data_IF_927537466834
#
_entry.id   IF_927537466834
#
_cell.length_a   1.000
_cell.length_b   1.000
_cell.length_c   1.000
_cell.angle_alpha   90.00
_cell.angle_beta   90.00
_cell.angle_gamma   90.00
#
_symmetry.space_group_name_H-M   'P 1'
#
loop_
_entity.id
_entity.type
_entity.pdbx_description
1 polymer ?
#
# COMPACT_ATOMS: atom_id res chain seq x y z
N UNK A 1 -11.67 20.60 -2.63
CA UNK A 1 -10.66 20.52 -1.88
C UNK A 1 -10.54 21.45 -0.31
N UNK A 2 -10.61 22.88 -0.98
CA UNK A 2 -10.19 24.20 0.32
C UNK A 2 -11.25 23.90 0.93
N UNK A 3 -12.66 23.93 0.65
CA UNK A 3 -14.02 24.10 1.41
C UNK A 3 -14.33 23.02 2.51
N UNK A 4 -13.64 21.93 2.02
CA UNK A 4 -13.67 20.70 3.20
C UNK A 4 -12.45 20.52 4.34
N UNK A 5 -11.30 20.96 3.59
CA UNK A 5 -10.17 21.46 4.57
C UNK A 5 -10.64 22.73 5.37
N UNK A 6 -11.00 23.58 5.26
CA UNK A 6 -11.94 24.60 6.27
C UNK A 6 -12.74 24.71 6.77
N UNK A 7 -13.74 23.85 6.43
CA UNK A 7 -14.75 22.55 7.56
C UNK A 7 -14.27 22.36 8.50
N UNK A 8 -12.76 21.44 7.97
CA UNK A 8 -12.71 20.87 8.98
C UNK A 8 -11.84 21.59 10.38
N UNK A 9 -10.76 21.99 9.76
CA UNK A 9 -10.31 23.21 10.43
C UNK A 9 -11.26 23.85 11.29
N UNK A 10 -12.08 24.53 11.09
CA UNK A 10 -13.17 25.56 11.79
C UNK A 10 -13.78 24.05 12.80
N UNK A 11 -13.97 23.09 12.51
CA UNK A 11 -15.00 21.86 13.54
C UNK A 11 -13.77 21.42 14.52
N UNK A 12 -12.60 21.43 13.95
CA UNK A 12 -11.12 21.36 15.48
C UNK A 12 -11.00 22.75 16.23
N UNK A 13 -10.76 24.15 15.25
CA UNK A 13 -11.45 25.43 16.51
C UNK A 13 -12.18 25.57 17.13
N UNK A 14 -13.37 25.12 17.30
CA UNK A 14 -14.80 25.38 17.75
C UNK A 14 -14.84 23.83 18.69
N UNK A 15 -14.33 23.20 18.64
CA UNK A 15 -14.21 21.76 19.77
C UNK A 15 -13.10 22.50 20.59
N UNK A 16 -11.89 22.63 20.05
CA UNK A 16 -10.73 23.30 21.53
C UNK A 16 -10.77 24.49 22.11
N UNK A 17 -11.95 25.19 21.51
CA UNK A 17 -12.37 26.16 22.09
C UNK A 17 -13.46 26.26 23.10
N UNK A 18 -14.31 24.77 23.04
CA UNK A 18 -14.66 25.09 24.19
C UNK A 18 -16.80 24.75 23.48
N UNK A 19 -16.65 25.66 22.58
CA UNK A 19 -18.17 25.76 21.56
C UNK A 19 -18.53 24.69 21.52
N UNK A 20 -18.20 23.67 20.87
CA UNK A 20 -18.68 22.92 19.70
C UNK A 20 -18.58 21.60 21.19
N UNK A 21 -20.47 20.81 21.46
CA UNK A 21 -20.50 19.80 21.93
C UNK A 21 -20.89 18.46 21.02
N UNK A 22 -19.94 17.81 21.23
CA UNK A 22 -19.77 16.52 20.67
C UNK A 22 -20.72 15.47 21.86
N UNK A 23 -21.94 15.16 21.07
CA UNK A 23 -22.21 14.36 21.89
C UNK A 23 -22.32 13.13 21.09
N UNK A 24 -21.28 12.18 21.30
CA UNK A 24 -20.64 11.36 20.97
C UNK A 24 -21.50 9.83 21.61
N UNK A 25 -22.20 9.26 21.52
CA UNK A 25 -22.75 8.26 22.05
C UNK A 25 -21.51 7.01 21.39
N UNK A 26 -20.87 6.80 22.34
CA UNK A 26 -20.16 5.60 22.48
C UNK A 26 -18.09 5.50 23.34
N UNK A 27 -17.90 6.67 23.85
CA UNK A 27 -17.03 6.63 24.58
C UNK A 27 -16.96 6.51 25.76
N UNK A 28 -16.41 5.10 25.74
CA UNK A 28 -16.08 4.01 26.96
C UNK A 28 -15.28 5.00 27.86
N UNK A 29 -15.41 4.46 28.98
CA UNK A 29 -14.85 4.78 30.25
C UNK A 29 -12.75 5.34 30.09
N UNK A 30 -12.70 6.21 29.91
CA UNK A 30 -11.05 7.32 29.56
C UNK A 30 -11.50 8.42 28.46
N UNK A 31 -12.90 9.49 29.51
CA UNK A 31 -12.46 10.77 28.47
C UNK A 31 -11.20 11.65 28.74
N UNK A 32 -10.39 11.99 27.81
CA UNK A 32 -8.82 13.11 28.03
C UNK A 32 -9.47 14.08 28.37
N UNK A 33 -8.52 14.29 29.41
CA UNK A 33 -9.40 15.03 30.65
C UNK A 33 -9.09 16.61 30.22
N UNK A 34 -7.96 16.71 29.15
CA UNK A 34 -7.11 18.00 29.28
C UNK A 34 -7.76 18.87 27.87
N UNK A 35 -7.75 19.72 27.37
CA UNK A 35 -8.13 20.23 26.17
C UNK A 35 -7.31 19.88 25.13
N UNK A 36 -5.62 19.43 24.74
CA UNK A 36 -4.98 19.50 24.63
C UNK A 36 -4.99 17.52 23.85
N UNK A 37 -5.89 17.29 24.65
CA UNK A 37 -6.08 15.02 24.66
C UNK A 37 -7.11 15.43 23.30
N UNK A 38 -8.13 16.00 24.01
CA UNK A 38 -9.41 15.98 23.61
C UNK A 38 -9.00 16.48 22.12
N UNK A 39 -8.27 17.56 21.53
CA UNK A 39 -7.77 17.85 20.42
C UNK A 39 -6.95 16.79 19.36
N UNK A 40 -6.24 16.19 20.61
CA UNK A 40 -5.69 15.06 19.84
C UNK A 40 -6.71 13.99 19.34
N UNK A 41 -7.10 13.75 20.02
CA UNK A 41 -8.53 12.54 19.71
C UNK A 41 -9.49 13.13 18.46
N UNK A 42 -9.81 14.06 18.84
CA UNK A 42 -10.67 14.67 17.39
C UNK A 42 -10.24 15.02 16.25
N UNK A 43 -8.74 14.87 16.04
CA UNK A 43 -7.74 15.24 14.90
C UNK A 43 -7.55 13.41 14.36
N UNK A 44 -7.36 12.98 15.22
CA UNK A 44 -7.26 11.24 14.99
C UNK A 44 -8.35 10.85 14.57
N UNK A 45 -9.86 11.03 14.93
CA UNK A 45 -11.06 10.92 14.63
C UNK A 45 -11.77 11.15 13.35
N UNK A 46 -11.36 12.71 13.31
CA UNK A 46 -12.19 13.48 12.23
C UNK A 46 -11.04 13.05 10.54
N UNK A 47 -11.54 12.11 9.97
CA UNK A 47 -10.72 12.15 8.70
C UNK A 47 -11.43 13.26 7.82
N UNK A 48 -10.72 14.48 7.95
CA UNK A 48 -10.59 15.24 6.41
C UNK A 48 -9.93 15.44 5.34
N UNK A 49 -9.77 14.16 5.24
CA UNK A 49 -8.66 13.96 4.38
C UNK A 49 -9.54 13.67 3.19
N UNK A 50 -9.18 13.59 1.58
CA UNK A 50 -9.54 13.01 0.74
C UNK A 50 -8.68 13.02 -0.45
N UNK A 51 -9.10 11.52 -1.12
CA UNK A 51 -7.72 11.46 -2.36
C UNK A 51 -8.42 11.50 -3.32
N UNK A 52 -7.74 12.08 -4.35
CA UNK A 52 -8.37 12.55 -6.02
C UNK A 52 -7.26 11.49 -6.53
N UNK A 53 -8.49 10.56 -6.95
CA UNK A 53 -7.63 9.67 -8.20
C UNK A 53 -8.26 9.78 -9.58
N UNK A 54 -7.10 10.50 -10.72
CA UNK A 54 -7.14 9.71 -12.16
C UNK A 54 -7.29 8.72 -12.67
N UNK A 55 -8.54 8.42 -13.73
CA UNK A 55 -8.01 6.94 -14.20
C UNK A 55 -7.01 7.60 -15.70
N UNK A 56 -5.77 5.98 -15.66
CA UNK A 56 -4.69 6.62 -16.66
C UNK A 56 -5.06 5.03 -17.16
N UNK A 57 -3.97 4.77 -18.20
CA UNK A 57 -3.88 3.70 -18.72
C UNK A 57 -2.92 2.69 -17.98
N UNK A 58 -2.64 1.46 -18.30
CA UNK A 58 -2.22 0.54 -17.65
C UNK A 58 -0.89 1.04 -17.41
N UNK A 59 -0.68 -0.07 -15.67
CA UNK A 59 0.97 0.89 -15.54
C UNK A 59 1.63 -0.64 -16.18
N UNK A 60 1.42 -1.66 -16.90
CA UNK A 60 2.31 -2.57 -17.82
C UNK A 60 2.13 -1.77 -19.47
N UNK A 61 3.88 -2.49 -19.57
CA UNK A 61 4.09 -1.63 -20.85
C UNK A 61 3.22 -2.88 -21.94
N UNK A 62 3.05 -2.54 -23.03
CA UNK A 62 2.06 -3.63 -23.71
C UNK A 62 2.88 -4.32 -24.58
N UNK A 63 2.52 -5.51 -24.54
CA UNK A 63 3.47 -6.77 -24.98
C UNK A 63 2.70 -7.23 -26.55
N UNK A 64 1.59 -6.42 -27.10
CA UNK A 64 1.19 -7.04 -28.30
C UNK A 64 2.13 -6.62 -29.19
N UNK A 65 3.54 -7.26 -29.76
CA UNK A 65 3.87 -7.18 -31.00
C UNK A 65 3.65 -7.81 -32.18
N UNK A 66 4.05 -7.48 -33.49
CA UNK A 66 3.74 -8.54 -34.26
C UNK A 66 5.06 -9.01 -34.34
N UNK A 67 5.30 -10.55 -35.14
CA UNK A 67 6.48 -11.31 -35.05
C UNK A 67 7.59 -10.96 -35.59
N UNK A 68 7.40 -9.79 -36.68
CA UNK A 68 8.16 -8.70 -37.56
C UNK A 68 8.68 -7.58 -36.40
N UNK A 69 8.26 -7.48 -35.44
CA UNK A 69 8.18 -6.08 -34.62
C UNK A 69 9.54 -6.52 -34.05
N UNK A 70 9.92 -7.60 -33.75
CA UNK A 70 10.54 -8.17 -32.00
C UNK A 70 12.14 -8.20 -32.84
N UNK A 71 12.92 -6.92 -32.56
CA UNK A 71 14.84 -6.88 -32.30
C UNK A 71 14.94 -7.69 -31.20
N UNK A 72 16.48 -7.61 -31.37
CA UNK A 72 17.29 -8.40 -30.25
C UNK A 72 17.56 -7.19 -29.13
N UNK A 73 17.62 -5.94 -30.02
CA UNK A 73 17.32 -4.61 -28.55
C UNK A 73 16.09 -4.84 -27.80
N UNK A 74 15.05 -4.95 -27.80
CA UNK A 74 13.80 -4.72 -27.46
C UNK A 74 13.78 -5.91 -26.23
N UNK A 75 14.68 -7.19 -26.68
CA UNK A 75 14.34 -8.55 -25.18
C UNK A 75 15.38 -7.46 -24.02
N UNK A 76 15.99 -6.72 -24.59
CA UNK A 76 17.00 -5.99 -23.03
C UNK A 76 15.29 -5.21 -22.59
N UNK A 77 14.35 -4.49 -23.42
CA UNK A 77 13.52 -3.37 -22.76
C UNK A 77 12.63 -4.11 -22.56
N UNK A 78 12.17 -5.35 -22.06
CA UNK A 78 11.36 -6.29 -21.81
C UNK A 78 11.68 -7.37 -20.17
N UNK A 79 13.19 -6.63 -19.60
CA UNK A 79 13.52 -6.94 -18.20
C UNK A 79 12.69 -6.30 -17.46
N UNK A 80 12.11 -4.74 -17.84
CA UNK A 80 10.85 -4.73 -16.95
C UNK A 80 9.86 -4.31 -17.52
N UNK A 81 8.57 -5.65 -17.11
CA UNK A 81 7.15 -4.96 -17.96
C UNK A 81 5.93 -4.09 -17.15
N UNK A 82 7.23 -3.11 -16.32
CA UNK A 82 6.36 -1.74 -15.41
C UNK A 82 6.84 -0.67 -16.47
N UNK A 83 5.72 0.15 -17.07
CA UNK A 83 6.03 1.98 -17.45
C UNK A 83 7.33 2.70 -16.61
N UNK A 84 7.93 3.58 -16.91
CA UNK A 84 9.15 4.37 -16.55
C UNK A 84 8.59 5.13 -15.79
N UNK A 85 7.64 6.18 -16.37
CA UNK A 85 6.69 6.82 -15.63
C UNK A 85 5.66 6.98 -14.83
N UNK A 86 5.81 5.17 -14.20
CA UNK A 86 5.02 5.46 -13.12
C UNK A 86 5.41 5.02 -11.61
N UNK A 87 4.99 5.15 -10.91
CA UNK A 87 5.16 5.53 -9.61
C UNK A 87 5.20 4.40 -8.46
N UNK A 88 5.91 3.66 -7.47
CA UNK A 88 5.61 2.76 -6.38
C UNK A 88 3.65 3.19 -5.90
N UNK A 89 3.34 4.45 -5.82
CA UNK A 89 1.81 4.85 -5.67
C UNK A 89 0.81 4.29 -6.70
N UNK A 90 1.06 4.04 -8.04
CA UNK A 90 0.60 4.19 -8.93
C UNK A 90 0.50 2.40 -9.14
N UNK A 91 1.77 1.76 -8.93
CA UNK A 91 1.24 0.23 -8.35
C UNK A 91 0.47 -0.25 -7.30
N UNK A 92 0.28 0.29 -6.52
CA UNK A 92 0.06 -0.13 -4.80
C UNK A 92 -1.45 -0.06 -5.05
N UNK A 93 -2.24 1.22 -6.20
CA UNK A 93 -3.47 1.38 -6.57
C UNK A 93 -3.83 0.60 -7.32
N UNK A 94 -3.02 0.09 -8.87
CA UNK A 94 -3.07 -0.26 -9.42
C UNK A 94 -3.52 -1.91 -8.84
N UNK A 95 -2.98 -2.94 -7.96
CA UNK A 95 -2.84 -3.53 -7.30
C UNK A 95 -4.38 -3.88 -6.37
N UNK A 96 -4.64 -2.68 -5.62
CA UNK A 96 -5.90 -3.09 -5.04
C UNK A 96 -7.43 -2.92 -5.86
N UNK A 97 -7.11 -2.27 -7.16
CA UNK A 97 -8.22 -2.66 -7.90
C UNK A 97 -7.82 -3.92 -8.61
N UNK A 98 -7.30 -4.29 -8.78
CA UNK A 98 -7.00 -6.11 -9.60
C UNK A 98 -7.69 -6.72 -8.70
N UNK A 99 -7.34 -6.18 -7.10
CA UNK A 99 -7.91 -7.20 -5.97
C UNK A 99 -9.36 -6.99 -5.53
N UNK A 100 -9.69 -6.24 -6.20
CA UNK A 100 -11.50 -5.37 -5.67
C UNK A 100 -10.97 -5.00 -4.12
N UNK A 101 -10.27 -4.04 -3.89
CA UNK A 101 -10.35 -3.40 -2.56
C UNK A 101 -10.12 -2.14 -2.65
N UNK A 102 -11.38 -1.91 -1.77
CA UNK A 102 -11.32 -0.47 -1.57
C UNK A 102 -10.20 0.81 -1.34
N UNK A 103 -10.49 1.84 -2.47
CA UNK A 103 -9.43 2.77 -2.70
C UNK A 103 -8.96 3.91 -1.82
N UNK A 104 -10.51 3.75 -0.19
CA UNK A 104 -10.36 4.80 0.67
C UNK A 104 -9.49 4.82 2.00
N UNK A 105 -9.38 3.26 2.02
CA UNK A 105 -8.65 2.84 3.38
C UNK A 105 -7.20 3.71 3.33
N UNK A 106 -6.63 3.63 4.70
CA UNK A 106 -5.29 4.32 5.23
C UNK A 106 -4.48 3.37 4.46
N UNK A 107 -3.00 3.85 4.02
CA UNK A 107 -2.02 3.37 3.80
C UNK A 107 -0.98 4.24 4.48
N UNK A 108 0.42 3.38 4.55
CA UNK A 108 1.39 3.94 4.99
C UNK A 108 2.49 3.36 4.23
N UNK A 109 3.98 4.04 4.60
CA UNK A 109 4.90 3.64 3.73
C UNK A 109 6.05 3.74 4.59
N UNK A 110 7.14 2.96 4.91
CA UNK A 110 8.06 2.81 5.81
C UNK A 110 9.49 2.18 5.38
N UNK A 111 10.17 2.55 5.95
CA UNK A 111 11.82 2.23 5.20
C UNK A 111 11.92 0.96 6.37
N UNK A 112 12.32 -0.46 5.38
CA UNK A 112 12.72 -1.81 5.55
C UNK A 112 13.86 -2.04 5.33
N UNK A 113 15.23 -1.98 5.71
CA UNK A 113 17.15 -2.94 5.13
C UNK A 113 17.01 -1.24 3.97
N UNK A 114 16.23 -0.28 3.89
CA UNK A 114 16.98 0.51 2.75
C UNK A 114 15.48 0.49 1.22
N UNK A 115 14.32 -0.30 1.73
CA UNK A 115 13.14 -0.35 0.75
C UNK A 115 12.31 0.12 1.55
N UNK A 116 11.50 0.54 0.69
CA UNK A 116 9.92 1.37 0.81
C UNK A 116 9.23 -0.02 0.83
N UNK A 117 9.25 -0.01 1.88
CA UNK A 117 7.41 -0.68 2.08
C UNK A 117 6.18 -0.60 2.03
N UNK A 118 4.89 -0.51 1.67
CA UNK A 118 3.25 0.12 1.69
C UNK A 118 2.85 -0.91 2.54
N UNK A 119 1.95 -0.54 3.28
CA UNK A 119 1.17 -1.16 4.09
C UNK A 119 -0.30 -0.27 4.05
N UNK A 120 -0.92 -1.50 3.21
CA UNK A 120 -2.10 -0.69 3.44
C UNK A 120 -3.67 -1.79 4.35
N UNK A 121 -3.95 -0.73 5.24
CA UNK A 121 -5.32 -1.07 6.19
C UNK A 121 -4.84 -2.09 6.90
N UNK A 122 -3.81 -1.41 7.93
CA UNK A 122 -3.14 -2.31 9.04
C UNK A 122 -2.39 -3.68 8.12
N UNK A 123 -2.63 -4.33 6.81
CA UNK A 123 -1.88 -5.51 6.58
C UNK A 123 -2.81 -6.34 5.34
N UNK A 124 -4.08 -5.32 5.16
CA UNK A 124 -5.07 -6.44 3.87
C UNK A 124 -3.85 -6.51 2.58
N UNK A 125 -3.10 -5.47 2.57
CA UNK A 125 -2.12 -5.49 1.38
C UNK A 125 -0.80 -5.07 2.10
N UNK A 126 0.32 -6.18 1.68
CA UNK A 126 1.77 -5.10 1.63
C UNK A 126 2.39 -5.09 0.85
N UNK A 127 2.87 -4.24 0.17
CA UNK A 127 3.82 -4.16 -1.15
C UNK A 127 4.88 -3.23 -1.27
N UNK A 128 5.67 -3.94 -1.80
CA UNK A 128 7.64 -3.57 -1.97
C UNK A 128 7.78 -3.23 -3.66
N UNK A 129 8.45 -2.26 -4.43
CA UNK A 129 8.45 -2.18 -5.73
C UNK A 129 9.82 -1.74 -5.92
N UNK A 130 10.71 -2.14 -4.56
CA UNK A 130 12.29 -1.39 -4.99
C UNK A 130 13.05 -2.22 -6.17
N UNK A 131 14.07 -1.85 -6.26
CA UNK A 131 14.96 -2.36 -7.45
C UNK A 131 15.82 -3.55 -7.41
N UNK A 132 16.09 -3.74 -5.69
CA UNK A 132 16.71 -4.61 -5.08
C UNK A 132 15.79 -4.87 -3.51
N UNK A 133 15.41 -6.26 -3.67
CA UNK A 133 14.46 -6.26 -2.20
C UNK A 133 15.45 -7.52 -1.58
N UNK A 134 16.29 -7.15 -0.50
CA UNK A 134 17.14 -7.90 0.37
C UNK A 134 15.50 -9.21 1.13
N UNK A 135 16.42 -10.74 1.44
CA UNK A 135 15.81 -11.48 1.53
C UNK A 135 14.92 -11.10 3.08
N UNK A 136 16.02 -10.35 3.86
CA UNK A 136 15.43 -9.69 5.19
C UNK A 136 14.41 -8.79 4.69
N UNK A 137 13.98 -8.08 4.17
CA UNK A 137 12.72 -7.32 4.08
C UNK A 137 11.57 -8.22 3.41
N UNK A 138 11.46 -9.30 2.70
CA UNK A 138 10.65 -10.73 2.28
C UNK A 138 10.61 -11.36 3.80
N UNK A 139 11.74 -11.11 4.62
CA UNK A 139 11.11 -12.35 5.76
C UNK A 139 10.51 -11.23 6.92
N UNK A 140 10.73 -10.15 6.97
CA UNK A 140 9.68 -8.82 7.47
C UNK A 140 8.03 -9.24 7.54
N UNK A 141 8.18 -8.88 6.24
CA UNK A 141 7.23 -8.78 5.39
C UNK A 141 5.97 -10.43 5.84
N UNK A 142 6.77 -11.19 5.34
CA UNK A 142 6.31 -12.68 5.73
C UNK A 142 5.73 -12.65 7.65
N UNK A 143 6.05 -12.28 8.46
CA UNK A 143 6.35 -12.40 9.61
C UNK A 143 5.01 -11.46 10.33
N UNK A 144 4.83 -10.32 9.35
CA UNK A 144 3.31 -9.67 9.49
C UNK A 144 2.15 -10.58 9.04
N UNK A 145 2.53 -11.33 8.67
CA UNK A 145 0.94 -12.17 7.58
C UNK A 145 0.23 -11.93 7.00
N UNK A 146 0.50 -10.50 6.01
CA UNK A 146 -0.48 -9.68 5.44
C UNK A 146 -1.20 -10.94 4.49
N UNK A 147 -2.51 -10.62 4.55
CA UNK A 147 -3.81 -11.02 3.68
C UNK A 147 -3.16 -11.13 2.64
N UNK A 148 -2.67 -10.24 1.71
CA UNK A 148 -1.75 -9.95 0.27
C UNK A 148 -0.53 -9.58 0.53
N UNK A 149 0.56 -10.18 -0.54
CA UNK A 149 2.19 -9.09 -0.48
C UNK A 149 2.27 -9.30 -2.08
N UNK A 150 2.81 -8.23 -2.39
CA UNK A 150 3.08 -7.74 -3.58
C UNK A 150 4.36 -7.25 -4.03
N UNK A 151 5.27 -8.02 -5.23
CA UNK A 151 6.61 -7.60 -4.84
C UNK A 151 6.96 -7.19 -6.22
N UNK A 152 7.33 -6.13 -6.53
CA UNK A 152 8.40 -6.18 -8.11
C UNK A 152 9.45 -7.45 -8.75
N UNK A 153 8.84 -8.14 -10.00
CA UNK A 153 9.65 -8.61 -10.24
C UNK A 153 11.05 -8.54 -10.73
N UNK A 154 11.64 -7.36 -11.06
CA UNK A 154 12.41 -6.83 -11.54
C UNK A 154 13.58 -5.95 -10.12
N UNK A 155 12.59 -6.73 -8.85
CA UNK A 155 13.24 -6.08 -7.76
C UNK A 155 14.02 -7.67 -7.18
N UNK A 156 14.00 -8.32 -8.21
CA UNK A 156 14.85 -9.71 -7.50
C UNK A 156 15.85 -9.66 -8.13
N UNK A 157 17.18 -10.50 -8.21
CA UNK A 157 18.22 -10.50 -9.09
C UNK A 157 18.43 -11.84 -9.79
N UNK A 158 17.16 -13.05 -9.43
CA UNK A 158 17.39 -14.12 -10.05
C UNK A 158 15.93 -14.94 -9.43
N UNK A 159 15.66 -15.74 -10.71
CA UNK A 159 14.28 -16.40 -10.85
C UNK A 159 14.56 -17.23 -9.46
N UNK A 160 15.56 -18.09 -9.19
CA UNK A 160 15.91 -19.00 -7.72
C UNK A 160 15.18 -18.08 -6.31
N UNK A 161 15.91 -16.61 -6.58
CA UNK A 161 14.95 -15.46 -4.99
C UNK A 161 13.73 -15.42 -4.75
N UNK A 162 13.16 -15.22 -6.30
CA UNK A 162 11.39 -15.30 -6.51
C UNK A 162 10.73 -16.52 -5.77
N UNK A 163 11.63 -17.54 -6.61
CA UNK A 163 10.71 -19.21 -6.14
C UNK A 163 11.10 -18.90 -4.13
N UNK A 164 12.05 -18.45 -3.68
CA UNK A 164 12.48 -18.35 -2.57
C UNK A 164 11.11 -17.48 -1.47
N UNK A 165 10.97 -16.29 -2.29
CA UNK A 165 9.49 -15.36 -1.64
C UNK A 165 8.59 -16.49 -0.83
N UNK A 166 8.26 -17.52 -2.16
CA UNK A 166 6.84 -18.11 -1.98
C UNK A 166 7.27 -19.21 -0.60
N UNK A 167 8.17 -19.80 -0.32
CA UNK A 167 8.94 -20.75 0.06
C UNK A 167 8.98 -20.13 1.41
N UNK A 168 9.70 -18.29 1.77
CA UNK A 168 9.33 -17.87 2.78
C UNK A 168 7.97 -17.95 3.53
N UNK A 169 7.25 -17.11 2.13
CA UNK A 169 5.85 -17.13 3.08
C UNK A 169 5.22 -18.59 3.92
N UNK A 170 5.42 -20.12 3.25
CA UNK A 170 4.65 -20.89 3.24
C UNK A 170 5.34 -20.98 4.61
N UNK A 171 6.60 -20.73 4.84
CA UNK A 171 7.63 -21.53 6.51
C UNK A 171 6.43 -20.01 7.62
N UNK A 172 6.53 -19.00 6.84
CA UNK A 172 5.56 -18.22 8.10
C UNK A 172 4.06 -18.32 8.43
N UNK A 173 3.50 -18.62 7.15
CA UNK A 173 1.38 -19.09 7.09
C UNK A 173 2.07 -20.28 6.79
N UNK A 174 1.96 -21.38 7.65
CA UNK A 174 2.36 -22.57 6.92
C UNK A 174 0.44 -23.10 6.96
N UNK A 175 -0.17 -22.41 7.73
CA UNK A 175 -1.83 -22.32 7.48
C UNK A 175 -2.45 -22.74 6.31
N UNK A 176 -1.54 -21.38 5.58
CA UNK A 176 -2.48 -20.82 4.33
C UNK A 176 -1.18 -21.33 3.30
N UNK A 177 -0.28 -22.29 3.62
CA UNK A 177 0.77 -22.48 2.74
C UNK A 177 -0.12 -23.04 1.50
N UNK A 178 -1.56 -23.33 0.93
CA UNK A 178 -1.61 -23.94 -0.53
C UNK A 178 -1.98 -22.77 -1.16
N UNK A 179 -2.46 -21.78 -0.41
CA UNK A 179 -3.10 -20.40 -1.32
C UNK A 179 -2.19 -19.39 -0.57
N UNK A 180 -0.73 -20.02 -0.90
CA UNK A 180 -0.05 -18.37 -0.79
C UNK A 180 -0.01 -17.87 -2.05
N UNK A 181 0.20 -18.91 -3.43
CA UNK A 181 -0.03 -18.68 -4.56
C UNK A 181 -0.88 -17.31 -4.94
N UNK A 182 -1.99 -17.48 -4.81
CA UNK A 182 -3.30 -16.46 -4.50
C UNK A 182 -2.93 -15.23 -3.60
N UNK A 183 -1.83 -15.53 -2.94
CA UNK A 183 -1.92 -14.01 -1.70
C UNK A 183 -0.85 -13.32 -2.16
N UNK A 184 0.44 -13.90 -2.59
CA UNK A 184 1.60 -13.29 -2.83
C UNK A 184 1.34 -13.43 -4.71
N UNK A 185 2.15 -12.56 -4.75
CA UNK A 185 2.38 -12.08 -6.66
C UNK A 185 3.60 -11.60 -6.35
N UNK A 186 4.30 -11.48 -7.61
CA UNK A 186 5.44 -10.87 -8.27
C UNK A 186 5.14 -10.54 -9.51
N UNK A 187 5.13 -9.40 -9.72
CA UNK A 187 4.19 -8.22 -11.28
C UNK A 187 5.56 -7.62 -11.66
#
# INVERSE_FOLDING_TARGET
KERIRRAGEKLLQDVTSGKGNIKGEGWGCGMPTTQEDRAFAIKNILDIGFRVLKLDDTNMKDVYYAPDDYDQGMLAGLESNIKDDRTDLDLLFGCLIDWGLPLSLPYKSEQIDGCTVHTYNDGDLIACFDANIPESVVKEIAQRKPLRAVFRDSGFASSPEKINVFEIFKLYMPEDANDISKRVRVI
#
